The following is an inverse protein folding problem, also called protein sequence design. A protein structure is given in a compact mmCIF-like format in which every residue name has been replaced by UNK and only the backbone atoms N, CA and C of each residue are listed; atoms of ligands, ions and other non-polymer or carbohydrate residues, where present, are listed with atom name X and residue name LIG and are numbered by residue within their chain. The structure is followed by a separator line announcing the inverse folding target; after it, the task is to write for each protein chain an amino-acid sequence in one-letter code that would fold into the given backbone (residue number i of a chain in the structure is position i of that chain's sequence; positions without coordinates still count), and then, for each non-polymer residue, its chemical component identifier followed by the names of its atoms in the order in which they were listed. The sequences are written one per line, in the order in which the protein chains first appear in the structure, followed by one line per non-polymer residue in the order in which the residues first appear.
data_IF_612271779668
#
_entry.id   IF_612271779668
#
_cell.length_a   1.000
_cell.length_b   1.000
_cell.length_c   1.000
_cell.angle_alpha   90.00
_cell.angle_beta   90.00
_cell.angle_gamma   90.00
#
_symmetry.space_group_name_H-M   'P 1'
#
loop_
_entity.id
_entity.type
_entity.pdbx_description
1 polymer ?
#
# COMPACT_ATOMS: atom_id res chain seq x y z
N UNK A 1 -8.96 -62.27 25.96
CA UNK A 1 -8.52 -61.50 27.12
C UNK A 1 -7.61 -60.44 26.98
N UNK A 2 -8.02 -59.28 27.34
CA UNK A 2 -7.28 -58.05 27.54
C UNK A 2 -5.76 -58.20 27.47
N UNK A 3 -4.52 -57.23 27.04
CA UNK A 3 -3.42 -56.86 27.02
C UNK A 3 -3.68 -54.99 27.49
N UNK A 4 -2.63 -54.93 28.15
CA UNK A 4 -2.76 -53.38 29.01
C UNK A 4 -2.36 -52.10 27.83
N UNK A 5 -2.83 -50.67 28.57
CA UNK A 5 -2.19 -49.55 28.17
C UNK A 5 -0.89 -48.97 27.80
N UNK A 6 -0.71 -48.41 26.37
CA UNK A 6 0.31 -47.22 26.04
C UNK A 6 -0.72 -45.83 25.81
N UNK A 7 -0.30 -44.92 26.66
CA UNK A 7 -0.32 -43.59 26.08
C UNK A 7 -0.12 -43.02 24.81
N UNK A 8 -0.89 -42.69 24.29
CA UNK A 8 -0.53 -41.53 22.91
C UNK A 8 -0.48 -40.09 23.33
N UNK A 9 0.69 -39.23 22.43
CA UNK A 9 0.65 -38.09 23.06
C UNK A 9 -0.59 -37.80 21.80
N UNK A 10 -1.92 -36.49 21.70
CA UNK A 10 -2.59 -36.53 20.41
C UNK A 10 -3.30 -35.41 20.85
N UNK A 11 -2.93 -33.75 21.24
CA UNK A 11 -4.09 -32.69 21.20
C UNK A 11 -3.26 -32.31 20.11
N UNK A 12 -4.03 -32.07 18.78
CA UNK A 12 -4.61 -31.26 17.57
C UNK A 12 -5.36 -30.91 18.09
N UNK A 13 -5.65 -29.68 18.02
CA UNK A 13 -5.79 -28.01 18.24
C UNK A 13 -5.61 -27.58 17.17
N UNK A 14 -7.13 -27.71 16.16
CA UNK A 14 -7.20 -27.38 14.74
C UNK A 14 -7.69 -25.61 15.09
N UNK A 15 -6.61 -24.79 14.75
CA UNK A 15 -7.80 -23.36 14.71
C UNK A 15 -8.03 -23.09 14.28
N UNK A 16 -9.49 -22.75 14.68
CA UNK A 16 -10.87 -21.72 13.95
C UNK A 16 -10.20 -20.88 12.99
N UNK A 17 -11.02 -21.31 12.11
CA UNK A 17 -11.10 -20.31 11.05
C UNK A 17 -12.35 -19.08 11.07
N UNK A 18 -11.46 -17.88 10.68
CA UNK A 18 -12.59 -17.16 10.17
C UNK A 18 -13.44 -16.43 10.66
N UNK A 19 -12.87 -14.93 10.83
CA UNK A 19 -13.28 -13.88 10.91
C UNK A 19 -12.86 -13.06 9.38
N UNK A 20 -13.73 -12.90 8.29
CA UNK A 20 -13.62 -11.84 7.16
C UNK A 20 -15.26 -11.35 7.46
N UNK A 21 -15.40 -10.38 7.82
CA UNK A 21 -16.36 -9.47 7.07
C UNK A 21 -16.42 -8.92 5.78
N UNK A 22 -17.01 -9.77 5.42
CA UNK A 22 -17.25 -9.47 3.43
C UNK A 22 -18.04 -8.29 3.40
N UNK A 23 -17.43 -7.14 3.23
CA UNK A 23 -18.45 -5.66 3.02
C UNK A 23 -18.73 -6.30 1.24
N UNK A 24 -19.31 -7.15 1.26
CA UNK A 24 -20.61 -7.07 -0.24
C UNK A 24 -21.22 -7.02 0.03
N UNK A 25 -22.24 -5.82 0.04
CA UNK A 25 -23.95 -5.36 0.35
C UNK A 25 -24.59 -6.39 -0.49
N UNK A 26 -24.93 -7.28 -0.29
CA UNK A 26 -25.84 -8.31 -0.29
C UNK A 26 -27.64 -8.57 0.64
N UNK A 27 -28.32 -7.54 0.38
CA UNK A 27 -29.44 -7.63 1.53
C UNK A 27 -29.81 -8.84 1.18
N UNK A 28 -30.81 -9.69 1.96
CA UNK A 28 -31.41 -10.82 1.50
C UNK A 28 -32.26 -10.53 3.13
N UNK A 29 -33.16 -9.99 2.90
CA UNK A 29 -34.81 -9.72 3.26
C UNK A 29 -35.49 -10.92 4.13
N UNK A 30 -35.21 -10.40 5.48
CA UNK A 30 -36.26 -11.50 6.48
C UNK A 30 -36.72 -10.98 7.24
N UNK A 31 -38.10 -10.79 7.20
CA UNK A 31 -39.28 -10.48 7.69
C UNK A 31 -39.79 -11.35 9.18
N UNK A 32 -40.22 -10.57 10.17
CA UNK A 32 -41.04 -10.51 11.32
C UNK A 32 -39.74 -10.78 12.19
N UNK A 33 -39.96 -10.28 13.27
CA UNK A 33 -40.68 -10.96 14.50
C UNK A 33 -40.03 -9.06 15.61
N UNK A 34 -41.58 -8.90 16.12
CA UNK A 34 -41.78 -7.35 16.87
C UNK A 34 -40.82 -7.45 18.45
N UNK A 35 -40.77 -6.17 18.95
CA UNK A 35 -39.76 -5.19 19.61
C UNK A 35 -40.35 -5.50 21.34
N UNK A 36 -39.71 -5.57 22.05
CA UNK A 36 -39.81 -5.81 23.46
C UNK A 36 -39.04 -5.14 24.26
N UNK A 37 -38.61 -3.80 24.77
CA UNK A 37 -38.19 -3.09 25.78
C UNK A 37 -37.23 -4.05 26.87
N UNK A 38 -35.96 -3.43 26.62
CA UNK A 38 -35.38 -3.09 28.17
C UNK A 38 -34.36 -2.18 27.86
N UNK A 39 -34.36 -1.20 28.64
CA UNK A 39 -33.39 0.22 29.00
C UNK A 39 -32.90 -0.17 29.61
N UNK A 40 -31.25 -0.10 29.73
CA UNK A 40 -30.40 -0.50 30.83
C UNK A 40 -29.91 0.94 31.61
N UNK A 41 -29.97 1.25 32.40
CA UNK A 41 -29.86 2.33 33.50
C UNK A 41 -27.88 2.41 33.81
N UNK A 42 -27.73 3.94 33.52
CA UNK A 42 -26.28 4.54 33.77
C UNK A 42 -25.68 3.49 35.17
N UNK A 43 -24.59 3.27 35.25
CA UNK A 43 -23.74 3.69 36.53
C UNK A 43 -22.52 5.04 36.20
N UNK A 44 -22.29 6.07 36.70
CA UNK A 44 -21.21 6.73 36.55
C UNK A 44 -19.96 5.74 37.01
N UNK A 45 -19.07 6.73 36.94
CA UNK A 45 -17.79 6.54 37.64
C UNK A 45 -16.76 5.47 38.01
N UNK A 46 -15.74 4.87 37.05
CA UNK A 46 -14.44 4.30 37.71
C UNK A 46 -13.31 4.51 37.23
N UNK A 47 -12.52 5.25 38.06
CA UNK A 47 -11.26 5.59 37.69
C UNK A 47 -10.38 4.61 36.60
N UNK A 48 -9.98 5.39 35.38
CA UNK A 48 -8.93 5.05 34.58
C UNK A 48 -8.00 4.51 35.44
N UNK A 49 -7.05 3.21 35.42
CA UNK A 49 -5.74 2.95 35.55
C UNK A 49 -4.83 3.05 34.33
N UNK A 50 -3.78 3.47 34.69
CA UNK A 50 -2.88 3.89 33.28
C UNK A 50 -2.24 2.62 32.66
N UNK A 51 -1.98 3.56 31.29
CA UNK A 51 -1.14 2.98 30.38
C UNK A 51 -0.96 1.15 30.40
N UNK A 52 -1.44 1.16 29.27
CA UNK A 52 -1.27 -0.31 29.03
C UNK A 52 -1.26 0.10 27.91
N UNK A 53 0.46 -0.06 27.37
CA UNK A 53 0.70 -0.33 25.72
C UNK A 53 0.60 -1.86 25.36
N UNK A 54 -0.68 -2.17 24.72
CA UNK A 54 -0.79 -3.34 23.99
C UNK A 54 0.92 -3.75 23.32
N UNK A 55 1.38 -4.55 24.24
CA UNK A 55 2.86 -4.85 23.76
C UNK A 55 1.98 -6.29 23.22
N UNK A 56 1.34 -6.20 21.58
CA UNK A 56 1.59 -7.62 20.76
C UNK A 56 3.11 -8.14 21.13
N UNK A 57 3.08 -9.31 22.27
CA UNK A 57 4.26 -10.06 22.06
C UNK A 57 3.75 -10.83 20.76
N UNK A 58 3.86 -11.04 19.69
CA UNK A 58 3.89 -11.90 18.82
C UNK A 58 5.31 -12.54 19.30
N UNK A 59 5.83 -13.52 19.68
CA UNK A 59 7.09 -14.05 19.27
C UNK A 59 7.21 -14.68 18.28
N UNK A 60 7.97 -14.18 17.35
CA UNK A 60 8.30 -14.18 15.81
C UNK A 60 9.52 -15.66 16.43
N UNK A 61 8.55 -16.99 16.55
CA UNK A 61 9.15 -17.93 16.30
C UNK A 61 10.04 -17.64 15.52
N UNK A 62 11.24 -17.61 15.46
CA UNK A 62 12.57 -17.55 14.19
C UNK A 62 12.01 -18.96 13.99
N UNK A 63 12.24 -18.96 12.45
CA UNK A 63 11.48 -20.09 11.52
C UNK A 63 12.80 -21.18 11.95
N UNK A 64 12.32 -22.10 13.05
CA UNK A 64 13.27 -23.52 12.65
C UNK A 64 13.18 -24.18 10.94
N UNK A 65 14.25 -24.00 11.12
CA UNK A 65 15.32 -24.27 9.49
C UNK A 65 14.69 -25.90 9.54
N UNK A 66 13.05 -25.65 9.17
CA UNK A 66 12.30 -26.71 8.31
C UNK A 66 13.10 -26.53 7.09
N UNK A 67 14.07 -27.16 6.41
CA UNK A 67 14.29 -27.65 4.84
C UNK A 67 12.73 -28.18 4.43
N UNK A 68 12.63 -27.30 3.29
CA UNK A 68 11.52 -27.74 2.65
C UNK A 68 12.26 -28.79 1.44
N UNK A 69 11.81 -30.39 1.42
CA UNK A 69 12.29 -30.95 0.46
C UNK A 69 11.94 -30.49 -1.01
N UNK A 70 13.25 -30.09 -1.00
CA UNK A 70 13.97 -30.12 -2.73
C UNK A 70 12.58 -29.40 -3.87
N UNK A 71 12.82 -28.52 -3.78
CA UNK A 71 12.16 -27.93 -4.97
C UNK A 71 13.40 -26.94 -5.40
N UNK A 72 13.76 -27.87 -6.26
CA UNK A 72 14.79 -27.49 -7.44
C UNK A 72 14.82 -25.66 -7.43
N UNK A 73 15.55 -24.80 -7.10
CA UNK A 73 15.55 -23.70 -7.17
C UNK A 73 16.17 -23.50 -9.18
N UNK A 74 14.48 -23.36 -9.65
CA UNK A 74 14.97 -23.05 -11.28
C UNK A 74 15.51 -21.68 -11.32
N UNK A 75 16.78 -21.57 -11.29
CA UNK A 75 17.68 -20.51 -11.41
C UNK A 75 16.79 -19.93 -12.60
N UNK A 76 16.35 -17.91 -11.86
CA UNK A 76 16.21 -17.09 -12.79
C UNK A 76 16.99 -17.37 -14.02
N UNK A 77 16.78 -17.81 -15.00
CA UNK A 77 17.82 -17.59 -16.30
C UNK A 77 17.71 -15.95 -16.41
N UNK A 78 18.37 -15.49 -15.80
CA UNK A 78 19.15 -14.14 -16.97
C UNK A 78 19.17 -14.35 -18.08
N UNK A 79 18.26 -13.46 -18.84
CA UNK A 79 18.02 -14.01 -20.16
C UNK A 79 19.38 -13.12 -20.82
N UNK A 80 20.37 -13.52 -20.95
CA UNK A 80 21.78 -13.10 -21.65
C UNK A 80 21.63 -12.09 -22.65
N UNK A 81 22.20 -10.61 -22.27
CA UNK A 81 21.79 -9.58 -22.59
C UNK A 81 22.99 -9.60 -23.58
N UNK A 82 22.89 -9.88 -25.32
CA UNK A 82 23.94 -9.71 -25.81
C UNK A 82 24.54 -8.65 -26.04
N UNK A 83 25.92 -8.95 -25.45
CA UNK A 83 26.60 -7.44 -25.54
C UNK A 83 27.02 -7.08 -26.84
N UNK A 84 26.22 -5.73 -27.29
CA UNK A 84 26.61 -4.54 -27.93
C UNK A 84 25.40 -3.56 -28.13
N UNK A 85 26.31 -2.47 -27.21
CA UNK A 85 25.31 -1.17 -27.00
C UNK A 85 25.82 -0.74 -25.64
N UNK A 86 26.14 0.42 -25.49
CA UNK A 86 26.44 1.18 -24.21
C UNK A 86 24.62 1.23 -23.32
N UNK A 87 25.11 0.45 -22.24
CA UNK A 87 23.59 0.03 -21.59
C UNK A 87 22.82 1.39 -21.75
N UNK A 88 21.74 2.25 -21.93
CA UNK A 88 21.28 3.58 -21.45
C UNK A 88 20.51 2.90 -20.18
N UNK A 89 20.48 3.27 -19.46
CA UNK A 89 19.84 3.21 -18.02
C UNK A 89 18.30 3.75 -18.39
N UNK A 90 17.28 3.04 -18.00
CA UNK A 90 15.87 2.47 -17.45
C UNK A 90 15.83 2.38 -16.42
N UNK A 91 14.66 3.31 -15.96
CA UNK A 91 14.26 3.61 -14.48
C UNK A 91 12.58 4.56 -15.07
N UNK A 92 12.32 3.21 -15.04
CA UNK A 92 10.55 3.52 -14.78
C UNK A 92 10.18 3.33 -13.26
N UNK A 93 8.84 4.15 -13.25
CA UNK A 93 7.76 4.19 -11.96
C UNK A 93 6.38 3.93 -12.71
N UNK A 94 5.95 2.57 -11.70
CA UNK A 94 4.73 2.21 -12.33
C UNK A 94 3.81 2.28 -11.13
N UNK A 95 2.30 2.73 -10.57
CA UNK A 95 2.05 2.77 -9.99
C UNK A 95 0.11 2.08 -10.00
N UNK A 96 -0.35 1.33 -8.82
CA UNK A 96 -1.02 0.61 -8.92
C UNK A 96 -2.00 0.95 -7.55
N UNK A 97 -3.30 0.74 -7.94
CA UNK A 97 -4.27 0.94 -6.46
C UNK A 97 -4.09 -0.20 -5.28
N UNK A 98 -4.56 -0.28 -4.51
CA UNK A 98 -4.58 -1.43 -3.11
C UNK A 98 -4.66 -2.84 -3.22
N UNK A 99 -3.66 -3.45 -2.51
CA UNK A 99 -4.21 -4.83 -2.85
C UNK A 99 -4.17 -5.82 -2.03
N UNK A 100 -4.87 -5.22 -0.42
CA UNK A 100 -5.34 -5.77 0.76
C UNK A 100 -4.69 -6.91 0.80
N UNK A 101 -3.19 -6.94 1.21
CA UNK A 101 -2.12 -8.34 1.08
C UNK A 101 -2.95 -9.46 -0.15
N UNK A 102 -3.31 -10.74 0.34
CA UNK A 102 -3.28 -11.74 -1.10
C UNK A 102 -4.39 -11.67 -2.16
N UNK A 103 -5.30 -10.31 -1.67
CA UNK A 103 -6.99 -10.38 -2.13
C UNK A 103 -6.66 -10.07 -3.48
N UNK A 104 -6.01 -9.08 -3.38
CA UNK A 104 -6.31 -8.13 -5.14
C UNK A 104 -4.75 -8.31 -5.84
N UNK A 105 -3.64 -8.93 -5.07
CA UNK A 105 -1.70 -8.90 -5.90
C UNK A 105 -2.24 -9.81 -7.11
N UNK A 106 -2.98 -10.36 -7.39
CA UNK A 106 -3.18 -11.46 -8.83
C UNK A 106 -3.00 -10.56 -9.51
N UNK A 107 -3.32 -8.61 -9.67
CA UNK A 107 -3.30 -7.69 -10.95
C UNK A 107 -1.41 -7.13 -11.45
N UNK A 108 -0.78 -7.51 -10.43
CA UNK A 108 1.04 -7.79 -10.16
C UNK A 108 1.43 -8.95 -10.78
N UNK A 109 0.64 -9.93 -11.29
CA UNK A 109 0.67 -10.95 -12.08
C UNK A 109 1.33 -11.13 -13.51
N UNK A 110 2.19 -11.61 -14.15
CA UNK A 110 2.20 -11.49 -15.60
C UNK A 110 1.67 -11.94 -16.09
N UNK A 111 0.43 -12.52 -15.93
CA UNK A 111 -0.76 -12.72 -16.57
C UNK A 111 -1.71 -12.00 -16.95
N UNK A 112 -1.73 -11.00 -16.00
CA UNK A 112 -2.55 -9.91 -16.13
C UNK A 112 -1.99 -8.74 -16.84
N UNK A 113 -0.90 -8.85 -16.22
CA UNK A 113 0.13 -7.33 -16.30
C UNK A 113 1.68 -7.69 -16.96
N UNK A 114 2.08 -8.20 -18.26
CA UNK A 114 3.09 -8.85 -19.00
C UNK A 114 4.16 -7.94 -19.09
N UNK A 115 3.61 -6.44 -18.74
CA UNK A 115 5.05 -5.51 -19.04
C UNK A 115 6.02 -5.44 -17.69
N UNK A 116 5.29 -5.98 -16.35
CA UNK A 116 6.03 -6.62 -15.87
C UNK A 116 7.43 -7.18 -15.32
N UNK A 117 7.38 -8.03 -16.47
CA UNK A 117 8.36 -8.73 -17.07
C UNK A 117 9.51 -8.30 -17.38
N UNK A 118 9.02 -7.33 -18.03
CA UNK A 118 10.10 -6.17 -18.72
C UNK A 118 11.44 -5.50 -17.50
N UNK A 119 10.48 -5.30 -16.46
CA UNK A 119 11.61 -4.21 -14.99
C UNK A 119 12.25 -5.31 -14.69
N UNK A 120 12.95 -3.96 -14.02
CA UNK A 120 14.24 -4.28 -13.06
C UNK A 120 14.38 -3.53 -12.01
N UNK A 121 15.56 -4.79 -11.30
CA UNK A 121 15.65 -4.17 -9.64
C UNK A 121 16.06 -2.50 -9.74
N UNK A 122 15.58 -1.97 -10.22
CA UNK A 122 15.88 -0.15 -10.43
C UNK A 122 14.90 0.65 -10.97
N UNK A 123 13.88 -0.79 -11.33
CA UNK A 123 12.39 0.31 -11.54
C UNK A 123 10.94 -0.03 -10.58
N UNK A 124 10.49 1.18 -10.72
CA UNK A 124 9.38 1.28 -8.97
C UNK A 124 8.05 0.51 -9.17
N UNK A 125 7.67 -0.81 -8.54
CA UNK A 125 5.57 0.08 -8.65
C UNK A 125 5.92 0.04 -6.98
N UNK A 126 4.95 1.27 -7.33
CA UNK A 126 3.84 2.10 -6.28
C UNK A 126 2.57 1.16 -5.49
N UNK A 127 2.62 0.86 -4.70
CA UNK A 127 0.83 0.34 -4.29
C UNK A 127 0.53 1.86 -3.50
N UNK A 128 -0.50 2.48 -3.73
CA UNK A 128 -1.14 3.43 -3.21
C UNK A 128 -1.99 3.48 -1.96
N UNK A 129 -1.70 2.50 -1.21
CA UNK A 129 -2.52 2.34 -0.02
C UNK A 129 -2.85 0.72 0.04
N UNK A 130 -3.26 0.10 1.30
CA UNK A 130 -3.93 -1.06 1.79
C UNK A 130 -2.65 -2.18 1.35
N UNK A 131 -2.11 -1.99 1.62
CA UNK A 131 -0.80 -3.31 1.51
C UNK A 131 -0.82 -4.21 1.90
N UNK A 132 -1.44 -4.10 3.29
CA UNK A 132 -2.41 -5.52 3.95
C UNK A 132 -1.20 -6.71 4.70
N UNK A 133 0.28 -6.21 4.22
CA UNK A 133 0.88 -7.44 4.71
C UNK A 133 2.06 -6.87 5.80
N UNK A 134 2.84 -7.46 6.60
CA UNK A 134 2.31 -8.45 6.94
C UNK A 134 1.29 -8.11 8.49
N UNK A 135 0.53 -9.13 8.45
CA UNK A 135 -0.54 -8.77 9.75
C UNK A 135 -0.52 -9.78 10.62
N UNK A 136 -1.25 -11.13 9.82
CA UNK A 136 -0.80 -12.34 10.94
C UNK A 136 0.47 -13.14 10.92
N UNK A 137 1.34 -13.06 10.17
CA UNK A 137 2.54 -13.61 9.69
C UNK A 137 1.87 -15.45 9.10
N UNK A 138 0.60 -15.72 8.63
CA UNK A 138 -0.11 -17.08 7.62
C UNK A 138 0.68 -17.03 6.91
N UNK A 139 0.88 -18.46 6.60
CA UNK A 139 1.62 -19.03 5.48
C UNK A 139 1.15 -18.29 4.28
N UNK A 140 0.01 -17.72 3.76
CA UNK A 140 -0.34 -17.56 2.60
C UNK A 140 0.73 -15.71 2.74
N UNK A 141 0.38 -15.01 3.51
CA UNK A 141 0.96 -14.11 3.23
C UNK A 141 2.75 -13.57 3.43
N UNK A 142 3.02 -15.02 3.75
CA UNK A 142 4.93 -15.02 3.53
C UNK A 142 4.96 -15.45 2.29
N UNK A 143 3.23 -16.11 1.74
CA UNK A 143 3.85 -16.74 0.54
C UNK A 143 3.69 -15.54 -0.44
N UNK A 144 3.07 -14.17 -0.42
CA UNK A 144 2.70 -13.22 -0.96
C UNK A 144 3.47 -12.15 -1.07
N UNK A 145 4.39 -12.32 0.15
CA UNK A 145 5.75 -11.12 0.75
C UNK A 145 7.13 -11.71 -0.11
N UNK A 146 7.04 -13.57 0.10
CA UNK A 146 8.37 -13.45 -0.84
C UNK A 146 7.99 -13.50 -2.46
N UNK A 147 7.16 -13.78 -3.03
CA UNK A 147 6.53 -13.65 -3.90
C UNK A 147 6.90 -12.12 -4.77
N UNK A 148 6.76 -11.25 -4.02
CA UNK A 148 6.77 -9.49 -4.38
C UNK A 148 8.18 -9.70 -4.36
N UNK A 149 8.56 -10.02 -3.69
CA UNK A 149 10.46 -9.49 -3.18
C UNK A 149 11.03 -10.24 -4.00
N UNK A 150 10.80 -11.57 -5.10
CA UNK A 150 11.44 -11.51 -5.77
C UNK A 150 10.92 -11.44 -7.16
N UNK A 151 9.62 -10.37 -7.32
CA UNK A 151 9.77 -9.85 -8.54
C UNK A 151 10.70 -9.01 -8.82
N UNK A 152 11.17 -9.05 -9.91
CA UNK A 152 12.33 -8.33 -11.26
C UNK A 152 12.53 -6.73 -10.51
N UNK A 153 10.97 -5.85 -10.77
CA UNK A 153 11.26 -4.59 -9.69
C UNK A 153 11.03 -4.26 -8.10
N UNK A 154 11.62 -3.68 -7.76
CA UNK A 154 11.19 -3.02 -6.34
C UNK A 154 9.90 -2.59 -5.72
N UNK A 155 9.47 -3.17 -5.06
CA UNK A 155 7.79 -2.70 -4.50
C UNK A 155 7.91 -1.42 -3.62
N UNK A 156 7.27 -0.71 -3.81
CA UNK A 156 7.01 0.74 -3.11
C UNK A 156 5.81 0.66 -2.40
N UNK A 157 5.22 1.06 -1.15
CA UNK A 157 3.96 1.21 -0.62
C UNK A 157 3.47 2.30 0.19
N UNK A 158 2.51 3.00 0.08
CA UNK A 158 1.33 3.95 0.81
C UNK A 158 0.99 2.92 1.49
N UNK A 159 0.99 3.93 3.11
CA UNK A 159 -0.18 3.35 4.18
C UNK A 159 -1.53 3.35 3.62
N UNK A 160 -2.49 2.64 3.95
CA UNK A 160 -3.79 3.08 4.18
C UNK A 160 -4.30 2.96 5.56
N UNK A 161 -5.50 1.94 5.34
CA UNK A 161 -5.96 1.64 6.58
C UNK A 161 -5.97 -0.05 7.37
N UNK A 162 -5.47 -0.88 6.37
CA UNK A 162 -5.31 -1.88 5.87
C UNK A 162 -3.86 -2.42 6.42
N UNK A 163 -3.24 -1.48 7.58
CA UNK A 163 -1.91 -2.05 7.53
C UNK A 163 -1.51 -2.61 9.25
N UNK A 164 -0.72 -3.13 9.64
CA UNK A 164 -0.79 -3.31 11.18
C UNK A 164 0.29 -2.65 11.58
N UNK A 165 -0.17 -1.45 11.92
CA UNK A 165 0.96 -0.24 12.61
C UNK A 165 1.82 -0.90 13.70
N UNK A 166 0.85 -1.30 14.57
CA UNK A 166 2.38 -1.74 15.33
C UNK A 166 3.74 -2.05 15.44
N UNK A 167 3.33 -3.55 14.33
CA UNK A 167 4.45 -3.56 13.73
C UNK A 167 5.28 -2.91 12.81
N UNK A 168 4.45 -2.11 12.16
CA UNK A 168 5.07 -0.85 10.79
C UNK A 168 6.02 -0.29 11.98
N UNK A 169 5.67 0.58 13.29
CA UNK A 169 6.42 1.31 14.41
C UNK A 169 7.68 0.57 14.74
N UNK A 170 7.90 -0.54 14.98
CA UNK A 170 8.80 -1.50 15.38
C UNK A 170 9.82 -0.95 14.33
N UNK A 171 9.96 -1.49 13.04
CA UNK A 171 10.67 -0.96 11.90
C UNK A 171 11.76 0.10 12.27
N UNK A 172 12.78 -0.31 11.73
CA UNK A 172 14.13 1.00 12.02
C UNK A 172 13.39 1.53 10.63
N UNK A 173 13.22 2.75 11.19
CA UNK A 173 13.63 4.00 10.10
C UNK A 173 14.50 4.64 9.28
N UNK A 174 15.11 4.34 8.04
CA UNK A 174 15.80 4.67 7.12
C UNK A 174 15.71 5.84 6.38
N UNK A 175 16.92 6.60 5.62
CA UNK A 175 16.15 7.32 4.54
C UNK A 175 16.87 6.72 3.26
N UNK A 176 16.22 6.99 1.96
CA UNK A 176 16.10 6.61 0.77
C UNK A 176 15.72 7.81 -0.28
N UNK A 177 16.33 8.45 -1.25
CA UNK A 177 15.99 9.33 -1.82
C UNK A 177 15.17 10.42 -1.51
N UNK A 178 15.47 11.08 -0.84
CA UNK A 178 15.47 12.17 0.45
C UNK A 178 14.55 12.18 1.35
N UNK A 179 13.83 11.43 1.50
CA UNK A 179 12.70 10.96 2.41
C UNK A 179 12.93 10.10 3.32
N UNK A 180 12.61 9.57 4.53
CA UNK A 180 11.98 8.37 5.39
C UNK A 180 11.30 7.12 4.93
N UNK A 181 11.63 6.43 5.41
CA UNK A 181 11.68 4.73 4.64
C UNK A 181 11.59 3.66 5.57
N UNK A 182 10.79 2.53 5.74
CA UNK A 182 11.20 1.49 6.29
C UNK A 182 11.43 0.11 5.43
N UNK A 183 11.89 -0.42 5.72
CA UNK A 183 11.92 -1.77 4.72
C UNK A 183 12.47 -3.35 5.74
N UNK A 184 11.45 -3.90 5.39
CA UNK A 184 11.34 -5.41 5.99
C UNK A 184 12.34 -6.52 6.10
N UNK A 185 12.64 -6.96 7.07
CA UNK A 185 14.24 -6.89 6.82
C UNK A 185 14.70 -8.69 6.26
N UNK A 186 13.26 -9.13 5.69
CA UNK A 186 13.31 -10.70 5.55
C UNK A 186 12.87 -10.39 3.39
N UNK A 187 12.56 -9.02 3.59
CA UNK A 187 11.51 -8.94 2.22
C UNK A 187 12.25 -6.93 1.80
N UNK A 188 14.05 -7.28 1.70
CA UNK A 188 14.75 -5.92 1.55
C UNK A 188 14.02 -5.23 0.01
N UNK A 189 13.17 -5.40 -0.75
CA UNK A 189 12.53 -5.01 -2.15
C UNK A 189 11.37 -4.80 -2.02
N UNK A 190 11.02 -4.57 -0.78
CA UNK A 190 9.56 -4.28 -0.38
C UNK A 190 10.24 -3.02 0.28
N UNK A 191 9.07 -1.96 0.41
CA UNK A 191 9.82 -0.58 0.91
C UNK A 191 8.41 0.34 0.93
N UNK A 192 8.62 0.21 2.62
CA UNK A 192 7.39 1.57 2.89
C UNK A 192 7.63 2.80 2.91
N UNK A 193 7.29 3.58 2.44
CA UNK A 193 7.12 5.14 1.79
C UNK A 193 6.59 5.87 3.19
N UNK A 194 7.28 6.74 4.38
CA UNK A 194 6.32 7.18 5.40
C UNK A 194 5.44 8.18 5.01
N UNK A 195 4.84 8.16 6.02
CA UNK A 195 3.96 9.51 5.59
C UNK A 195 4.46 10.98 5.77
N UNK A 196 3.89 12.12 4.77
CA UNK A 196 4.21 13.19 4.84
C UNK A 196 5.60 13.42 4.19
N UNK A 197 6.38 12.54 3.40
CA UNK A 197 7.31 12.64 2.85
C UNK A 197 7.56 12.70 1.75
N UNK A 198 8.66 13.31 1.00
CA UNK A 198 8.88 14.02 -0.37
C UNK A 198 10.11 13.29 -0.68
N UNK A 199 9.82 12.54 -1.92
CA UNK A 199 10.99 11.52 -2.35
C UNK A 199 11.16 12.12 -3.72
N UNK A 200 12.60 12.35 -4.14
CA UNK A 200 12.98 12.04 -5.67
C UNK A 200 13.58 10.79 -5.82
N UNK A 201 12.62 9.79 -6.70
CA UNK A 201 12.56 9.02 -7.10
C UNK A 201 13.38 8.96 -8.68
N UNK A 202 14.50 8.03 -8.82
CA UNK A 202 15.37 8.30 -10.05
C UNK A 202 13.71 7.64 -11.18
N UNK A 203 14.12 7.97 -12.34
CA UNK A 203 13.07 8.18 -13.80
C UNK A 203 14.04 8.08 -14.75
N UNK A 204 14.26 7.72 -15.92
CA UNK A 204 14.81 7.51 -16.88
C UNK A 204 14.01 7.25 -18.15
N UNK A 205 13.08 8.67 -18.32
CA UNK A 205 11.98 8.92 -19.56
C UNK A 205 13.02 7.88 -21.08
N UNK A 206 12.70 7.61 -21.99
CA UNK A 206 12.90 6.91 -23.37
C UNK A 206 12.88 8.37 -24.08
N UNK A 207 14.22 8.57 -24.58
CA UNK A 207 13.78 9.76 -25.58
C UNK A 207 13.37 8.80 -26.84
N UNK A 208 12.08 9.19 -27.30
CA UNK A 208 11.44 8.44 -28.48
C UNK A 208 12.60 9.13 -29.82
N UNK A 209 13.38 7.96 -29.59
CA UNK A 209 14.54 7.93 -31.44
C UNK A 209 13.37 7.54 -32.25
N UNK A 210 12.46 8.16 -33.33
CA UNK A 210 12.23 7.86 -34.33
C UNK A 210 13.20 6.79 -35.10
N UNK A 211 12.65 6.09 -35.49
CA UNK A 211 14.20 5.40 -36.75
C UNK A 211 14.34 6.19 -38.20
N UNK A 212 15.01 6.82 -38.11
CA UNK A 212 15.45 7.37 -39.04
C UNK A 212 16.07 9.04 -38.78
N UNK A 213 15.81 9.73 -37.76
CA UNK A 213 16.50 10.60 -37.28
C UNK A 213 18.24 10.33 -36.54
N UNK A 214 19.35 10.79 -37.28
CA UNK A 214 20.56 10.49 -36.57
C UNK A 214 20.65 11.11 -35.42
N UNK A 215 21.18 9.87 -34.11
CA UNK A 215 21.35 10.18 -32.78
C UNK A 215 21.82 11.72 -32.79
N UNK A 216 21.49 12.67 -31.64
CA UNK A 216 22.27 13.74 -31.35
C UNK A 216 23.78 13.66 -30.69
N UNK A 217 24.87 14.66 -31.42
CA UNK A 217 25.93 14.41 -30.90
C UNK A 217 25.65 14.00 -29.23
N UNK A 218 26.48 13.02 -28.91
CA UNK A 218 25.84 13.22 -27.39
C UNK A 218 26.39 14.08 -26.42
N UNK A 219 24.79 14.47 -26.02
CA UNK A 219 25.07 15.36 -24.58
C UNK A 219 25.88 14.35 -23.44
N UNK A 220 26.91 14.26 -22.63
CA UNK A 220 27.99 14.22 -22.19
C UNK A 220 26.73 13.22 -21.03
N UNK A 221 26.81 12.56 -20.98
CA UNK A 221 25.54 11.76 -19.27
C UNK A 221 24.41 12.49 -18.97
N UNK A 222 23.74 12.72 -18.81
CA UNK A 222 22.85 13.91 -18.86
C UNK A 222 22.53 12.94 -17.05
N UNK A 223 22.51 13.46 -15.90
CA UNK A 223 22.11 13.02 -14.51
C UNK A 223 20.94 12.21 -14.89
N UNK A 224 20.24 11.50 -14.22
CA UNK A 224 19.08 10.22 -14.38
C UNK A 224 18.38 11.31 -14.25
N UNK A 225 17.25 11.78 -14.78
CA UNK A 225 15.81 12.12 -14.30
C UNK A 225 15.18 12.01 -13.10
N UNK A 226 15.19 13.08 -12.54
CA UNK A 226 13.79 11.95 -10.95
C UNK A 226 12.55 12.80 -10.80
N UNK A 227 11.87 12.06 -10.61
CA UNK A 227 10.73 12.27 -10.41
C UNK A 227 10.46 13.02 -9.12
N UNK A 228 9.88 13.90 -8.27
CA UNK A 228 9.09 14.75 -7.01
C UNK A 228 8.00 13.98 -6.39
N UNK A 229 7.90 13.09 -5.68
CA UNK A 229 7.05 12.41 -5.27
C UNK A 229 6.71 12.46 -4.02
N UNK A 230 5.32 13.44 -3.48
CA UNK A 230 4.75 13.28 -1.88
C UNK A 230 4.00 11.96 -1.59
N UNK A 231 4.48 11.72 -0.80
CA UNK A 231 3.54 10.59 -0.45
C UNK A 231 2.65 10.82 1.40
N UNK A 232 1.17 10.64 1.21
CA UNK A 232 0.27 10.56 2.50
C UNK A 232 -0.30 9.31 2.30
N UNK A 233 0.03 8.46 3.42
CA UNK A 233 -1.14 7.69 4.05
C UNK A 233 -2.42 7.80 4.57
N UNK A 234 -3.00 6.34 4.88
CA UNK A 234 -4.22 6.73 6.19
C UNK A 234 -5.53 6.89 5.11
N UNK A 235 -6.52 6.06 6.27
CA UNK A 235 -7.67 6.19 6.19
C UNK A 235 -8.35 6.07 7.19
N UNK A 236 -9.82 6.58 7.74
CA UNK A 236 -10.67 6.40 8.49
C UNK A 236 -11.52 4.49 8.37
N UNK A 237 -10.96 3.57 9.16
CA UNK A 237 -12.14 2.08 9.42
C UNK A 237 -13.67 2.83 9.41
N UNK A 238 -14.40 2.96 8.58
CA UNK A 238 -16.01 3.04 8.85
C UNK A 238 -16.42 1.54 9.58
N UNK A 239 -16.14 0.59 9.75
CA UNK A 239 -16.68 -0.54 10.51
C UNK A 239 -15.76 -1.07 12.01
N UNK A 240 -15.55 0.12 12.76
CA UNK A 240 -14.77 0.53 13.64
C UNK A 240 -15.48 -0.34 14.84
N UNK A 241 -16.80 -0.37 15.01
CA UNK A 241 -18.07 -0.63 15.56
C UNK A 241 -18.20 -1.83 15.62
N UNK A 242 -17.44 -2.60 14.87
CA UNK A 242 -18.00 -4.33 14.07
C UNK A 242 -15.89 -4.74 14.55
N UNK A 243 -15.46 -3.88 14.58
CA UNK A 243 -13.60 -4.12 14.82
C UNK A 243 -12.91 -4.35 16.38
N UNK A 244 -11.77 -5.42 16.26
CA UNK A 244 -11.35 -5.06 17.90
C UNK A 244 -10.34 -4.32 17.91
N UNK A 245 -10.07 -3.25 18.82
CA UNK A 245 -9.23 -1.83 18.76
C UNK A 245 -7.87 -2.90 19.13
N UNK A 246 -6.77 -2.64 18.33
CA UNK A 246 -5.38 -2.86 18.50
C UNK A 246 -5.32 -4.34 18.17
N UNK A 247 -6.24 -4.66 17.66
CA UNK A 247 -6.10 -6.55 17.03
C UNK A 247 -6.49 -5.98 15.17
N UNK A 248 -8.37 -5.51 14.84
CA UNK A 248 -8.45 -5.88 13.62
C UNK A 248 -8.70 -4.46 12.79
N UNK A 249 -8.21 -3.60 13.66
CA UNK A 249 -8.25 -1.71 13.72
C UNK A 249 -7.47 -0.96 14.50
N UNK A 250 -6.74 0.13 14.08
CA UNK A 250 -5.61 1.12 14.74
C UNK A 250 -5.94 2.37 14.91
N UNK A 251 -5.73 3.37 15.75
CA UNK A 251 -6.06 4.37 15.68
C UNK A 251 -4.61 5.33 15.02
N UNK A 252 -3.88 4.26 14.81
CA UNK A 252 -2.64 4.80 13.96
C UNK A 252 -3.21 4.74 12.31
N UNK A 253 -4.70 4.48 11.71
CA UNK A 253 -5.07 4.68 10.73
C UNK A 253 -5.11 6.04 10.23
N UNK A 254 -5.52 6.56 10.86
CA UNK A 254 -5.37 8.41 10.58
C UNK A 254 -3.72 8.81 10.54
N UNK A 255 -3.31 9.71 10.29
CA UNK A 255 -1.92 10.50 10.26
C UNK A 255 -1.80 10.52 12.02
N UNK A 256 -0.96 11.02 12.19
CA UNK A 256 -0.53 11.78 13.60
C UNK A 256 -0.13 13.24 13.28
N UNK A 257 -0.24 13.97 14.45
CA UNK A 257 -0.19 15.63 14.19
C UNK A 257 1.38 15.69 13.87
N UNK A 258 1.89 14.61 14.10
CA UNK A 258 3.34 14.82 14.16
C UNK A 258 3.80 14.57 12.42
N UNK A 259 2.90 13.95 11.89
CA UNK A 259 3.28 13.39 10.60
C UNK A 259 2.61 14.30 9.47
N UNK A 260 1.10 15.35 10.32
CA UNK A 260 0.99 16.13 9.46
C UNK A 260 1.64 17.43 9.55
N UNK A 261 2.27 17.51 10.79
CA UNK A 261 3.32 18.85 10.63
C UNK A 261 4.82 18.08 9.95
N UNK A 262 5.32 17.08 9.95
CA UNK A 262 6.55 16.73 8.92
C UNK A 262 5.86 17.07 7.10
N UNK A 263 4.71 17.05 7.20
CA UNK A 263 4.37 16.58 5.60
C UNK A 263 4.09 18.43 5.17
N UNK A 264 3.82 19.43 6.29
CA UNK A 264 4.06 20.26 5.79
C UNK A 264 5.46 21.13 5.78
N UNK A 265 6.13 20.75 6.54
CA UNK A 265 7.67 21.50 6.60
C UNK A 265 8.42 20.28 5.82
N UNK A 266 8.41 19.14 5.01
CA UNK A 266 8.69 18.81 3.59
C UNK A 266 8.27 19.00 2.45
N UNK A 267 6.55 19.40 2.49
CA UNK A 267 6.20 20.32 1.37
C UNK A 267 6.95 21.85 1.37
N UNK A 268 7.00 22.74 2.57
CA UNK A 268 7.51 23.71 2.21
C UNK A 268 8.77 24.09 2.00
N UNK A 269 9.58 23.00 2.47
CA UNK A 269 11.45 22.51 1.85
C UNK A 269 11.25 22.43 0.35
N UNK A 270 10.08 21.56 -0.37
CA UNK A 270 10.04 21.27 -1.70
C UNK A 270 9.46 22.69 -2.45
N UNK A 271 9.01 23.70 -1.86
CA UNK A 271 8.67 25.28 -2.22
C UNK A 271 7.28 24.54 -2.86
N UNK A 272 6.44 23.72 -2.22
CA UNK A 272 5.42 23.39 -2.31
C UNK A 272 4.59 22.89 -3.73
N UNK A 273 6.23 21.98 -4.27
CA UNK A 273 6.25 21.89 -5.75
C UNK A 273 6.50 20.13 -5.76
N UNK A 274 6.11 19.33 -6.70
CA UNK A 274 5.72 17.96 -6.67
C UNK A 274 5.66 17.55 -8.58
N UNK A 275 6.16 16.99 -8.53
CA UNK A 275 5.57 15.89 -10.01
C UNK A 275 4.23 15.28 -9.78
N UNK A 276 4.19 14.66 -8.79
CA UNK A 276 3.25 13.43 -8.27
C UNK A 276 3.24 13.96 -6.50
N UNK A 277 1.73 13.47 -6.39
CA UNK A 277 0.93 13.22 -5.24
C UNK A 277 0.80 11.82 -5.64
N UNK A 278 1.21 10.74 -4.40
CA UNK A 278 0.25 9.33 -4.15
C UNK A 278 0.37 9.18 -2.66
N UNK A 279 -1.38 8.93 -2.26
CA UNK A 279 -1.93 8.45 -1.45
C UNK A 279 -2.32 7.96 -1.25
N UNK A 280 -3.68 7.19 -0.24
CA UNK A 280 -4.28 6.00 -0.11
C UNK A 280 -5.53 6.58 -0.56
N UNK A 281 -6.15 7.81 0.45
CA UNK A 281 -7.57 8.76 0.38
C UNK A 281 -7.47 9.80 -0.89
N UNK A 282 -8.38 10.54 -1.42
CA UNK A 282 -7.93 11.76 -1.66
C UNK A 282 -8.67 12.76 -0.99
N UNK A 283 -8.88 14.16 -1.42
CA UNK A 283 -9.37 15.00 -0.98
C UNK A 283 -11.39 14.94 -0.98
N UNK A 284 -11.71 16.00 0.39
CA UNK A 284 -12.93 15.60 0.71
C UNK A 284 -13.49 15.98 -0.70
N UNK A 285 -13.22 16.97 -1.30
CA UNK A 285 -13.75 17.45 -2.89
C UNK A 285 -13.96 16.70 -3.53
N UNK A 286 -13.18 15.53 -4.08
CA UNK A 286 -13.20 14.26 -4.91
C UNK A 286 -14.24 13.15 -4.41
N UNK A 287 -14.57 13.14 -3.27
CA UNK A 287 -15.55 11.59 -2.70
C UNK A 287 -16.49 11.45 -3.43
N UNK A 288 -17.22 12.25 -4.04
CA UNK A 288 -18.39 12.46 -4.89
C UNK A 288 -18.01 11.88 -6.54
N UNK A 289 -17.17 12.25 -6.52
CA UNK A 289 -16.65 11.42 -7.78
C UNK A 289 -15.85 10.24 -8.09
N UNK A 290 -15.54 9.62 -7.12
CA UNK A 290 -15.19 8.31 -6.26
C UNK A 290 -15.70 7.17 -6.14
N UNK A 291 -16.61 7.75 -5.00
CA UNK A 291 -17.53 6.89 -4.23
C UNK A 291 -19.16 7.12 -5.23
N UNK A 292 -19.33 5.51 -5.11
CA UNK A 292 -20.90 5.50 -5.64
C UNK A 292 -22.26 6.90 -4.70
N UNK A 293 -23.30 7.10 -4.90
CA UNK A 293 -24.00 8.19 -4.11
C UNK A 293 -24.97 7.42 -3.46
N UNK A 294 -24.84 6.20 -2.70
CA UNK A 294 -25.23 5.49 -1.63
C UNK A 294 -24.24 5.54 -0.69
N UNK A 295 -23.18 5.27 -1.23
CA UNK A 295 -21.75 5.34 -0.27
C UNK A 295 -21.77 6.37 0.60
N UNK A 296 -22.27 7.57 0.22
CA UNK A 296 -21.96 9.36 0.59
C UNK A 296 -23.30 9.19 1.64
N UNK A 297 -24.51 8.46 1.41
CA UNK A 297 -25.54 8.85 1.90
C UNK A 297 -25.69 7.49 3.56
N UNK A 298 -24.97 6.34 3.52
CA UNK A 298 -24.64 5.71 4.38
C UNK A 298 -23.50 6.17 5.44
N UNK A 299 -22.74 7.66 5.08
CA UNK A 299 -21.98 7.82 5.97
C UNK A 299 -20.34 7.15 6.12
N UNK A 300 -20.05 6.97 4.42
CA UNK A 300 -18.60 7.94 4.59
C UNK A 300 -18.22 9.07 4.48
N UNK A 301 -17.90 9.51 5.73
CA UNK A 301 -17.37 11.18 6.27
C UNK A 301 -16.26 11.39 5.75
N UNK A 302 -16.25 12.46 5.59
CA UNK A 302 -15.12 13.30 5.68
C UNK A 302 -14.39 12.97 7.10
N UNK A 303 -12.93 13.37 7.04
CA UNK A 303 -12.29 12.82 7.86
C UNK A 303 -11.28 14.13 7.94
N UNK A 304 -10.66 13.77 9.72
CA UNK A 304 -9.33 14.53 9.25
C UNK A 304 -8.02 14.78 8.38
N UNK A 305 -8.20 13.64 7.79
CA UNK A 305 -6.80 13.21 6.18
C UNK A 305 -7.98 14.28 5.41
N UNK A 306 -8.49 13.45 4.99
CA UNK A 306 -9.73 14.29 3.88
C UNK A 306 -9.80 15.53 3.62
N UNK A 307 -9.93 15.73 4.87
CA UNK A 307 -10.07 17.58 4.58
C UNK A 307 -8.53 18.44 5.05
N UNK A 308 -7.87 17.59 5.53
CA UNK A 308 -6.57 18.50 5.44
C UNK A 308 -5.63 18.03 3.90
N UNK A 309 -6.38 16.93 2.86
CA UNK A 309 -6.10 17.06 1.77
C UNK A 309 -6.92 18.26 1.03
N UNK A 310 -7.48 18.50 1.18
CA UNK A 310 -8.18 19.89 0.26
C UNK A 310 -6.98 21.01 0.79
N UNK A 311 -6.94 21.18 2.21
CA UNK A 311 -5.97 22.60 2.88
C UNK A 311 -4.97 22.57 1.74
N UNK A 312 -3.89 21.18 1.77
CA UNK A 312 -2.76 21.20 0.81
C UNK A 312 -3.32 20.91 -0.27
N UNK A 313 -4.29 20.60 -0.98
CA UNK A 313 -4.31 20.99 -2.52
C UNK A 313 -4.44 21.85 -3.16
N UNK A 314 -4.74 23.32 -2.30
CA UNK A 314 -5.12 24.64 -2.56
C UNK A 314 -3.57 25.12 -2.64
N UNK A 315 -2.62 24.43 -1.84
CA UNK A 315 -1.10 24.93 -1.73
C UNK A 315 -0.44 24.74 -2.74
N UNK A 316 -0.95 23.55 -3.73
CA UNK A 316 0.34 22.09 -3.71
C UNK A 316 0.22 22.51 -4.94
N UNK A 317 1.63 22.61 -6.07
CA UNK A 317 1.40 22.82 -7.36
C UNK A 317 1.95 21.23 -7.78
N UNK A 318 0.98 20.49 -8.19
CA UNK A 318 1.19 18.98 -8.80
C UNK A 318 0.93 18.71 -9.97
N UNK A 319 1.51 17.73 -10.61
CA UNK A 319 0.75 17.33 -12.32
C UNK A 319 -0.04 16.45 -12.20
N UNK A 320 0.37 15.37 -11.13
CA UNK A 320 -0.66 14.47 -11.09
C UNK A 320 -0.49 14.08 -9.62
N UNK A 321 -2.02 13.75 -9.13
CA UNK A 321 -2.45 13.04 -7.85
C UNK A 321 -3.10 11.63 -8.23
N UNK A 322 -2.73 10.97 -7.55
CA UNK A 322 -2.75 9.24 -7.71
C UNK A 322 -3.63 8.45 -6.12
N UNK A 323 -4.42 7.93 -6.37
CA UNK A 323 -5.20 7.34 -4.60
C UNK A 323 -5.72 6.30 -5.12
N UNK A 324 -5.98 5.00 -3.92
CA UNK A 324 -6.11 3.81 -4.21
C UNK A 324 -7.20 3.01 -3.31
N UNK A 325 -8.01 3.96 -2.38
CA UNK A 325 -8.86 3.83 -1.44
C UNK A 325 -10.09 2.84 -2.01
N UNK A 326 -10.89 3.60 -3.10
CA UNK A 326 -11.84 3.58 -3.34
C UNK A 326 -12.47 2.72 -4.47
N UNK A 327 -11.37 1.33 -4.38
CA UNK A 327 -11.81 0.43 -5.26
C UNK A 327 -12.08 0.91 -6.77
N UNK A 328 -12.08 1.67 -7.77
CA UNK A 328 -12.44 2.14 -8.65
C UNK A 328 -10.97 2.48 -8.92
N UNK A 329 -10.89 2.30 -10.74
CA UNK A 329 -9.99 2.61 -11.77
C UNK A 329 -10.82 4.42 -12.44
N UNK A 330 -10.76 5.76 -12.33
CA UNK A 330 -11.85 6.43 -12.52
C UNK A 330 -11.09 7.99 -12.39
N UNK A 331 -10.65 8.76 -13.21
CA UNK A 331 -10.19 10.28 -13.04
C UNK A 331 -11.34 11.14 -13.04
N UNK A 332 -11.52 11.62 -11.54
CA UNK A 332 -12.27 12.94 -11.19
C UNK A 332 -11.95 13.88 -12.40
N UNK A 333 -10.80 14.23 -12.75
CA UNK A 333 -10.41 15.82 -13.18
C UNK A 333 -9.31 15.25 -14.27
N UNK A 334 -8.56 16.28 -14.83
CA UNK A 334 -7.75 15.81 -15.83
C UNK A 334 -6.12 15.27 -14.70
N UNK A 335 -6.17 15.86 -13.58
CA UNK A 335 -4.79 15.95 -12.54
C UNK A 335 -5.26 14.46 -11.50
N UNK A 336 -6.48 14.33 -11.13
CA UNK A 336 -6.46 13.11 -10.41
C UNK A 336 -7.00 11.98 -10.56
N UNK A 337 -6.47 10.65 -10.19
CA UNK A 337 -6.67 9.79 -10.34
C UNK A 337 -7.39 8.32 -9.61
N UNK A 338 -8.27 8.10 -8.84
CA UNK A 338 -8.13 6.66 -8.45
C UNK A 338 -7.81 5.86 -9.79
N UNK A 339 -7.17 4.56 -8.23
CA UNK A 339 -6.49 3.39 -8.70
C UNK A 339 -6.60 2.40 -8.21
N UNK A 340 -7.54 1.15 -9.16
CA UNK A 340 -7.65 -0.21 -8.35
C UNK A 340 -7.03 -0.72 -8.94
N UNK A 341 -7.50 -1.35 -10.31
CA UNK A 341 -7.12 -2.47 -11.01
C UNK A 341 -5.91 -2.29 -12.20
N UNK A 342 -6.01 -0.77 -12.28
CA UNK A 342 -5.31 -0.20 -13.46
C UNK A 342 -3.60 -0.18 -12.28
N UNK A 343 -2.58 -0.58 -13.44
CA UNK A 343 -1.28 -0.36 -13.40
C UNK A 343 -0.48 0.76 -14.63
N UNK A 344 -0.51 1.79 -13.78
CA UNK A 344 0.08 3.01 -14.87
C UNK A 344 1.63 3.02 -14.69
N UNK A 345 1.85 4.17 -16.30
CA UNK A 345 3.55 4.31 -15.98
C UNK A 345 3.38 5.62 -15.98
N UNK A 346 3.97 6.11 -15.50
CA UNK A 346 4.24 7.74 -14.78
C UNK A 346 5.12 8.36 -15.52
N UNK A 347 5.34 7.52 -16.68
CA UNK A 347 5.92 8.67 -17.87
C UNK A 347 5.00 8.77 -18.98
N UNK A 348 3.94 7.77 -19.12
CA UNK A 348 2.73 8.01 -20.29
C UNK A 348 1.68 9.24 -19.41
N UNK A 349 1.38 8.97 -18.41
CA UNK A 349 0.13 9.94 -17.60
C UNK A 349 0.99 11.41 -17.55
N UNK A 350 2.22 11.61 -17.57
CA UNK A 350 2.78 12.59 -17.46
C UNK A 350 3.46 13.54 -18.71
N UNK A 351 3.47 12.12 -19.62
CA UNK A 351 3.06 12.84 -21.13
C UNK A 351 2.11 13.24 -21.70
N UNK A 352 0.87 12.36 -21.90
CA UNK A 352 -0.44 13.02 -21.47
C UNK A 352 -0.71 14.50 -21.03
N UNK A 353 -0.51 14.67 -19.52
CA UNK A 353 -1.15 16.09 -18.67
C UNK A 353 -0.57 17.20 -19.46
N UNK A 354 1.06 16.97 -20.09
CA UNK A 354 1.40 17.94 -20.92
C UNK A 354 1.01 18.54 -22.13
N UNK A 355 -0.17 17.60 -22.57
CA UNK A 355 -0.71 18.04 -24.10
C UNK A 355 -2.36 19.33 -24.37
N UNK A 356 -2.56 18.75 -22.83
CA UNK A 356 -3.99 19.71 -22.57
C UNK A 356 -3.92 21.21 -22.66
#
# INVERSE_FOLDING_TARGET
MRPPSAVAPGGLCAPSAKLYLDCTGQSNDLSSANPATVAPAFPTVFSAPAEHRYRMQVEWCAPQTARVPGVAGRGVRNARRTETGEGEERMAIWITGDIHGGIDIAKLSYRRWPEGRLLTREDFVIVAGDFGMPWSGSNDELYWLDWLNNRPWTTLYVDGNHECYPYLEDLPVTERWGGKVQVYPEYPNIIRLMRGQVFDLPNVSRGAVNEGDEPPASPANPAPSTRRIFTMGGADSHDKEWRTPGLSWFPEELPSWDEYAEAERNLAAADWQVDLAISHCCATRWLPAVLPADSLAEGITTDALTTWFDDIEDRLSFRMWLFGHYHTDVMPDTRHRALYRDIVSVNELLAESGRA
#
